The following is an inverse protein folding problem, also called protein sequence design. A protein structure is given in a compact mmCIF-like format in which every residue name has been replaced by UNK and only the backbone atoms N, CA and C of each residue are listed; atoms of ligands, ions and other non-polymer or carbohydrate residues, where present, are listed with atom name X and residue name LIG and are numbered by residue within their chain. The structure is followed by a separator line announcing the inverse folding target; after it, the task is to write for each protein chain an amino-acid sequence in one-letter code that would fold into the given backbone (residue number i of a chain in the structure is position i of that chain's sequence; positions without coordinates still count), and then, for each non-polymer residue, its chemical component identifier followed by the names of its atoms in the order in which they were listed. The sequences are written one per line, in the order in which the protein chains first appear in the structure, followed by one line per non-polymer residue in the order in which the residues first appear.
data_IF_029641924886
#
_entry.id   IF_029641924886
#
_cell.length_a   1.000
_cell.length_b   1.000
_cell.length_c   1.000
_cell.angle_alpha   90.00
_cell.angle_beta   90.00
_cell.angle_gamma   90.00
#
_symmetry.space_group_name_H-M   'P 1'
#
loop_
_entity.id
_entity.type
_entity.pdbx_description
1 polymer ?
#
# COMPACT_ATOMS: atom_id res chain seq x y z
N UNK A 1 15.60 7.71 -35.59
CA UNK A 1 17.01 8.76 -34.86
C UNK A 1 16.96 9.83 -34.55
N UNK A 2 15.78 10.72 -34.10
CA UNK A 2 15.19 11.45 -33.98
C UNK A 2 14.06 12.52 -33.84
N UNK A 3 13.83 11.50 -32.34
CA UNK A 3 12.76 11.95 -30.90
C UNK A 3 13.11 11.74 -29.98
N UNK A 4 14.30 11.41 -29.48
CA UNK A 4 14.63 10.93 -27.95
C UNK A 4 15.10 12.16 -27.45
N UNK A 5 15.36 13.67 -28.41
CA UNK A 5 16.42 14.30 -27.38
C UNK A 5 15.07 15.72 -27.13
N UNK A 6 14.32 15.35 -26.83
CA UNK A 6 12.84 16.74 -26.80
C UNK A 6 12.56 16.87 -25.30
N UNK A 7 12.69 15.55 -24.70
CA UNK A 7 12.30 15.30 -23.28
C UNK A 7 13.47 15.67 -21.69
N UNK A 8 14.76 15.62 -22.66
CA UNK A 8 15.53 16.01 -21.06
C UNK A 8 15.47 18.00 -20.79
N UNK A 9 14.81 18.52 -21.38
CA UNK A 9 14.97 20.12 -21.29
C UNK A 9 14.36 20.43 -19.81
N UNK A 10 13.32 20.10 -19.58
CA UNK A 10 12.06 20.86 -18.79
C UNK A 10 12.41 20.17 -17.07
N UNK A 11 13.25 19.28 -16.90
CA UNK A 11 13.30 19.45 -15.57
C UNK A 11 15.14 19.54 -15.10
N UNK A 12 15.45 20.57 -15.65
CA UNK A 12 17.34 21.07 -15.74
C UNK A 12 16.83 22.51 -14.99
N UNK A 13 15.61 23.10 -14.79
CA UNK A 13 15.27 24.46 -14.52
C UNK A 13 14.65 24.65 -13.28
N UNK A 14 13.99 24.00 -12.46
CA UNK A 14 13.82 24.24 -10.87
C UNK A 14 14.83 23.78 -9.70
N UNK A 15 15.89 22.38 -10.15
CA UNK A 15 16.56 22.10 -9.53
C UNK A 15 17.75 22.91 -9.35
N UNK A 16 17.58 23.84 -10.59
CA UNK A 16 19.32 24.95 -10.81
C UNK A 16 19.44 25.87 -9.44
N UNK A 17 18.55 26.27 -9.06
CA UNK A 17 18.25 27.41 -8.55
C UNK A 17 18.67 27.28 -7.21
N UNK A 18 18.77 26.13 -6.41
CA UNK A 18 18.81 25.69 -5.15
C UNK A 18 20.42 25.34 -5.50
N UNK A 19 21.09 24.48 -6.12
CA UNK A 19 22.06 23.83 -6.35
C UNK A 19 22.91 25.12 -6.95
N UNK A 20 22.97 26.13 -7.61
CA UNK A 20 23.73 27.15 -7.69
C UNK A 20 24.10 28.41 -6.40
N UNK A 21 23.37 27.96 -5.56
CA UNK A 21 23.51 28.66 -4.31
C UNK A 21 24.21 27.86 -3.77
N UNK A 22 24.19 26.58 -3.63
CA UNK A 22 25.34 26.19 -2.60
C UNK A 22 26.50 26.00 -3.66
N UNK A 23 26.84 25.53 -4.47
CA UNK A 23 27.80 25.83 -5.65
C UNK A 23 28.73 26.78 -4.71
N UNK A 24 28.25 28.34 -5.54
CA UNK A 24 28.93 29.28 -4.99
C UNK A 24 29.45 29.12 -3.26
N UNK A 25 28.96 28.73 -2.52
CA UNK A 25 29.21 28.87 -1.64
C UNK A 25 30.43 27.48 -1.18
N UNK A 26 30.62 26.56 -1.70
CA UNK A 26 31.06 25.62 -1.90
C UNK A 26 32.22 25.60 -2.57
N UNK A 27 32.53 26.74 -3.33
CA UNK A 27 33.33 27.59 -4.24
C UNK A 27 34.16 28.04 -3.59
N UNK A 28 33.48 28.88 -3.33
CA UNK A 28 34.64 30.10 -1.94
C UNK A 28 35.39 29.47 -0.79
N UNK A 29 34.68 28.32 -0.35
CA UNK A 29 35.52 27.20 0.68
C UNK A 29 36.21 26.61 0.22
N UNK A 30 36.17 26.59 -1.32
CA UNK A 30 37.61 25.55 -2.06
C UNK A 30 38.40 26.41 -2.20
N UNK A 31 38.68 27.80 -2.69
CA UNK A 31 39.82 28.61 -2.92
C UNK A 31 40.04 29.01 -1.71
N UNK A 32 39.36 28.70 -0.32
CA UNK A 32 39.78 29.14 0.59
C UNK A 32 41.28 27.87 1.09
N UNK A 33 41.12 26.78 0.85
CA UNK A 33 41.63 26.03 1.65
C UNK A 33 42.59 25.54 0.24
N UNK A 34 42.74 25.91 -1.10
CA UNK A 34 44.07 25.87 -2.16
C UNK A 34 45.14 26.53 -1.91
N UNK A 35 45.40 27.73 -1.09
CA UNK A 35 46.29 28.54 -0.85
C UNK A 35 47.70 27.72 0.67
N UNK A 36 47.61 26.57 1.04
CA UNK A 36 48.18 26.02 1.58
C UNK A 36 48.59 24.65 0.76
N UNK A 37 50.00 25.04 0.41
CA UNK A 37 51.01 23.89 -0.63
C UNK A 37 50.26 22.49 -0.04
N UNK A 38 49.98 21.55 -1.25
CA UNK A 38 50.10 19.89 -1.09
C UNK A 38 50.81 19.72 -2.46
N UNK A 39 51.82 18.59 -2.43
CA UNK A 39 52.53 18.20 -3.39
C UNK A 39 52.11 17.51 -4.44
N UNK A 40 52.06 17.95 -5.68
CA UNK A 40 51.80 17.07 -7.15
C UNK A 40 52.08 15.44 -6.71
N UNK A 41 50.79 14.84 -7.29
CA UNK A 41 50.81 13.70 -7.50
C UNK A 41 50.25 12.95 -5.99
N UNK A 42 48.81 13.11 -5.72
CA UNK A 42 48.19 12.31 -5.52
C UNK A 42 46.77 12.23 -6.12
N UNK A 43 45.98 11.71 -6.73
CA UNK A 43 44.56 11.34 -6.80
C UNK A 43 44.04 11.20 -5.19
N UNK A 44 43.69 12.30 -4.55
CA UNK A 44 42.78 11.60 -3.86
C UNK A 44 41.43 11.84 -4.08
N UNK A 45 41.31 10.13 -4.49
CA UNK A 45 39.49 10.51 -4.65
C UNK A 45 39.10 10.93 -3.20
N UNK A 46 37.86 12.21 -3.43
CA UNK A 46 37.44 12.88 -2.64
C UNK A 46 36.19 12.15 -2.66
N UNK A 47 36.11 11.08 -1.39
CA UNK A 47 34.83 10.18 -1.49
C UNK A 47 33.94 11.54 -0.45
N UNK A 48 33.11 11.36 -1.71
CA UNK A 48 31.57 12.38 -1.27
C UNK A 48 31.41 12.15 0.34
N UNK A 49 31.04 13.05 1.54
CA UNK A 49 30.97 12.22 2.73
C UNK A 49 29.40 12.70 2.47
N UNK A 50 28.08 11.60 2.74
CA UNK A 50 27.32 11.53 2.35
C UNK A 50 26.30 12.09 3.90
N UNK A 51 25.67 13.52 2.79
CA UNK A 51 24.72 14.00 3.41
C UNK A 51 23.57 13.99 3.98
N UNK A 52 23.50 14.02 5.20
CA UNK A 52 22.41 13.30 6.01
C UNK A 52 20.99 14.55 5.96
N UNK A 53 19.89 14.19 5.10
CA UNK A 53 18.91 14.27 5.14
C UNK A 53 18.22 14.73 6.47
N UNK A 54 17.50 16.05 6.34
CA UNK A 54 16.81 16.58 7.65
C UNK A 54 15.46 15.86 7.68
N UNK A 55 14.99 15.35 9.16
CA UNK A 55 13.41 15.25 8.87
C UNK A 55 12.61 16.61 8.95
N UNK A 56 11.22 16.29 7.91
CA UNK A 56 10.20 17.32 8.13
C UNK A 56 8.85 17.03 9.29
N UNK A 57 9.35 15.89 9.97
CA UNK A 57 8.23 15.58 11.09
C UNK A 57 9.04 16.26 12.16
N UNK A 58 9.76 16.69 12.34
CA UNK A 58 10.65 17.75 13.08
C UNK A 58 11.09 17.42 14.49
N UNK A 59 11.59 16.20 14.69
CA UNK A 59 12.06 15.50 16.00
C UNK A 59 13.06 13.89 15.36
N UNK A 60 14.32 14.24 16.02
CA UNK A 60 14.92 13.01 15.75
C UNK A 60 15.87 12.63 17.24
N UNK A 61 15.67 13.69 18.00
CA UNK A 61 17.03 13.42 19.22
C UNK A 61 16.53 13.06 20.24
N UNK A 62 15.46 12.06 20.75
CA UNK A 62 14.32 11.80 21.64
C UNK A 62 15.44 10.23 21.64
N UNK A 63 15.74 9.70 23.65
CA UNK A 63 16.42 8.99 23.34
C UNK A 63 15.99 7.47 22.84
N UNK A 64 14.16 7.10 22.59
CA UNK A 64 13.37 6.36 22.21
C UNK A 64 13.60 6.42 20.79
N UNK A 65 13.89 7.24 19.93
CA UNK A 65 14.27 6.97 18.59
C UNK A 65 15.82 6.42 18.48
N UNK A 66 16.62 7.08 19.43
CA UNK A 66 17.90 6.71 19.42
C UNK A 66 18.19 4.75 19.44
N UNK A 67 17.41 4.46 20.93
CA UNK A 67 17.35 3.08 21.10
C UNK A 67 16.81 2.39 19.80
N UNK A 68 15.87 2.80 19.30
CA UNK A 68 15.13 1.93 17.94
C UNK A 68 16.11 2.36 16.67
N UNK A 69 17.18 3.10 16.58
CA UNK A 69 17.88 3.43 15.27
C UNK A 69 18.74 2.54 15.82
N UNK A 70 19.87 2.49 16.73
CA UNK A 70 20.68 1.36 17.08
C UNK A 70 20.21 -0.12 17.05
N UNK A 71 19.07 -0.54 17.37
CA UNK A 71 18.61 -1.68 17.14
C UNK A 71 18.82 -2.03 15.48
N UNK A 72 18.07 -1.21 14.74
CA UNK A 72 17.87 -1.02 13.47
C UNK A 72 19.09 -1.29 12.80
N UNK A 73 20.35 -0.30 13.09
CA UNK A 73 21.38 -0.22 12.60
C UNK A 73 22.31 -1.51 12.79
N UNK A 74 21.63 -2.33 13.22
CA UNK A 74 22.28 -4.06 13.12
C UNK A 74 22.89 -4.41 11.64
N UNK A 75 23.66 -5.08 11.43
CA UNK A 75 24.11 -5.95 10.05
C UNK A 75 22.80 -6.68 9.74
N UNK A 76 22.00 -7.00 10.46
CA UNK A 76 21.08 -7.83 10.27
C UNK A 76 19.73 -7.29 9.57
N UNK A 77 19.28 -6.33 10.25
CA UNK A 77 18.19 -5.29 10.16
C UNK A 77 18.45 -4.55 9.25
N UNK A 78 19.77 -4.01 8.70
CA UNK A 78 20.08 -3.58 7.74
C UNK A 78 19.97 -3.94 6.42
N UNK A 79 20.28 -5.38 6.35
CA UNK A 79 20.04 -6.31 5.63
C UNK A 79 18.82 -6.43 5.06
N UNK A 80 17.45 -6.35 6.23
CA UNK A 80 16.52 -6.93 6.11
C UNK A 80 15.53 -5.68 5.51
N UNK A 81 16.13 -4.42 5.88
CA UNK A 81 15.33 -2.83 5.59
C UNK A 81 15.77 -2.88 4.01
N UNK A 82 16.93 -3.51 3.43
CA UNK A 82 17.01 -3.11 2.57
C UNK A 82 16.40 -4.37 1.34
N UNK A 83 16.31 -5.44 1.63
CA UNK A 83 15.28 -6.34 1.20
C UNK A 83 14.05 -6.08 1.30
N UNK A 84 13.08 -5.07 2.69
CA UNK A 84 12.05 -4.50 2.12
C UNK A 84 11.44 -3.25 1.69
N UNK A 85 12.39 -2.92 1.26
CA UNK A 85 12.39 -1.23 0.60
C UNK A 85 12.33 -1.85 -0.94
N UNK A 86 13.41 -3.05 -1.36
CA UNK A 86 13.29 -3.77 -2.45
C UNK A 86 11.90 -3.93 -3.18
N UNK A 87 11.45 -4.68 -2.07
CA UNK A 87 10.35 -5.53 -2.21
C UNK A 87 8.96 -4.68 -2.09
N UNK A 88 9.00 -3.19 -1.43
CA UNK A 88 8.05 -1.91 -1.74
C UNK A 88 8.08 -1.47 -2.80
N UNK A 89 9.02 -1.27 -3.75
CA UNK A 89 9.63 -0.38 -4.17
C UNK A 89 8.41 0.11 -5.33
N UNK A 90 7.91 -0.55 -6.19
CA UNK A 90 6.40 -0.63 -7.03
C UNK A 90 5.19 0.49 -6.03
N UNK A 91 5.11 0.00 -4.95
CA UNK A 91 4.12 0.82 -4.11
C UNK A 91 4.43 1.82 -3.44
N UNK A 92 6.22 2.25 -3.13
CA UNK A 92 6.61 3.28 -2.62
C UNK A 92 6.61 4.56 -3.44
N UNK A 93 6.62 4.36 -5.01
CA UNK A 93 6.94 5.23 -5.87
C UNK A 93 5.31 6.01 -5.85
N UNK A 94 4.34 4.96 -5.75
CA UNK A 94 3.03 5.72 -5.80
C UNK A 94 2.47 6.18 -4.09
N UNK A 95 3.40 6.00 -3.35
CA UNK A 95 2.99 6.24 -1.98
C UNK A 95 4.19 7.80 -1.71
N UNK A 96 5.45 8.31 -2.36
CA UNK A 96 6.15 9.14 -2.72
C UNK A 96 5.03 10.50 -3.50
N UNK A 97 4.50 9.69 -4.51
CA UNK A 97 3.67 10.86 -5.50
C UNK A 97 2.44 11.27 -4.81
N UNK A 98 2.24 10.26 -3.88
CA UNK A 98 0.87 10.90 -2.84
C UNK A 98 1.27 11.68 -2.32
N UNK A 99 2.50 11.39 -1.34
CA UNK A 99 2.76 12.37 -0.74
C UNK A 99 3.19 14.01 -0.76
N UNK A 100 3.52 14.02 -2.00
CA UNK A 100 4.15 15.04 -2.49
C UNK A 100 3.10 15.96 -3.45
N UNK A 101 2.21 15.00 -3.75
CA UNK A 101 0.65 15.88 -4.40
C UNK A 101 -0.40 16.43 -3.29
N UNK A 102 -0.24 15.84 -2.12
CA UNK A 102 -0.59 16.29 -0.93
C UNK A 102 0.29 16.81 0.18
N UNK A 103 1.23 17.92 0.28
CA UNK A 103 1.94 18.29 0.57
C UNK A 103 2.45 17.51 2.07
N UNK A 104 2.62 16.25 2.27
CA UNK A 104 2.00 15.18 3.31
C UNK A 104 3.73 14.99 3.86
N UNK A 105 4.47 14.85 4.70
CA UNK A 105 5.41 14.44 5.22
C UNK A 105 6.54 13.31 4.71
N UNK A 106 7.03 13.33 3.81
CA UNK A 106 7.83 12.18 3.01
C UNK A 106 8.21 10.84 3.74
N UNK A 107 8.49 11.47 5.41
CA UNK A 107 8.73 10.34 6.57
C UNK A 107 7.37 8.95 6.46
N UNK A 108 6.27 9.56 6.16
CA UNK A 108 5.33 8.56 5.92
C UNK A 108 5.21 7.66 4.61
N UNK A 109 6.38 7.49 4.02
CA UNK A 109 6.41 6.55 2.93
C UNK A 109 6.80 5.27 3.99
N UNK A 110 7.42 5.40 5.29
CA UNK A 110 8.12 4.09 5.42
C UNK A 110 7.02 3.64 6.54
N UNK A 111 5.59 4.27 6.61
CA UNK A 111 5.03 3.71 7.80
C UNK A 111 4.44 1.91 7.59
N UNK A 112 4.77 1.28 6.25
CA UNK A 112 4.40 0.09 5.53
C UNK A 112 5.31 -0.77 6.36
N UNK A 113 6.83 -0.58 6.21
CA UNK A 113 7.81 -1.30 6.92
C UNK A 113 7.25 -1.04 8.41
N UNK A 114 6.95 -0.53 9.01
CA UNK A 114 6.78 -0.79 10.35
C UNK A 114 5.45 -1.57 10.92
N UNK A 115 4.76 -1.61 9.66
CA UNK A 115 3.05 -2.33 9.95
C UNK A 115 3.33 -3.50 9.01
N UNK A 116 3.79 -3.96 8.06
CA UNK A 116 3.36 -5.01 7.23
C UNK A 116 5.07 -5.73 7.07
N UNK A 117 6.32 -4.79 7.13
CA UNK A 117 7.59 -4.97 5.85
C UNK A 117 7.03 -4.70 4.49
N UNK A 118 6.34 -3.72 3.75
CA UNK A 118 5.52 -4.04 2.19
C UNK A 118 4.86 -5.49 2.31
N UNK A 119 4.42 -5.91 2.54
CA UNK A 119 3.36 -7.38 2.92
C UNK A 119 2.30 -6.84 2.10
N UNK A 120 2.08 -6.66 0.81
CA UNK A 120 0.03 -6.23 0.53
C UNK A 120 -0.69 -7.27 1.31
N UNK A 121 -0.31 -8.70 1.17
CA UNK A 121 -0.70 -9.83 1.94
C UNK A 121 -0.66 -9.39 3.81
N UNK A 122 -0.33 -9.13 4.07
CA UNK A 122 0.07 -8.88 5.82
C UNK A 122 -1.14 -9.40 6.58
N UNK A 123 -1.75 -10.34 7.56
CA UNK A 123 -2.53 -10.78 8.29
C UNK A 123 -1.79 -10.49 9.73
N UNK A 124 -2.46 -9.27 10.37
CA UNK A 124 -1.51 -9.76 12.45
C UNK A 124 -2.86 -10.91 13.13
N UNK A 125 -2.47 -10.84 13.83
CA UNK A 125 -3.47 -11.44 15.11
C UNK A 125 -4.59 -10.68 15.54
N UNK A 126 -4.53 -9.69 15.27
CA UNK A 126 -5.81 -8.40 15.71
C UNK A 126 -6.68 -8.31 14.31
N UNK A 127 -6.02 -8.94 13.09
CA UNK A 127 -7.08 -9.43 11.84
C UNK A 127 -6.49 -7.58 11.28
N UNK A 128 -5.98 -7.10 11.60
CA UNK A 128 -5.21 -6.27 10.55
C UNK A 128 -5.04 -6.72 9.29
N UNK A 129 -5.18 -6.09 8.22
CA UNK A 129 -4.86 -6.45 7.09
C UNK A 129 -4.12 -5.73 6.05
N UNK A 130 -3.03 -6.32 5.34
CA UNK A 130 -2.72 -5.64 3.74
C UNK A 130 -1.65 -4.49 4.38
N UNK A 131 -1.11 -3.92 3.33
CA UNK A 131 0.10 -2.61 3.44
C UNK A 131 -0.02 -2.23 4.88
N UNK A 132 -1.19 -1.41 4.69
CA UNK A 132 -1.25 -0.03 6.23
C UNK A 132 -2.09 -0.85 7.32
N UNK A 133 -2.42 -1.97 7.33
CA UNK A 133 -2.57 -2.83 8.51
C UNK A 133 -3.71 -2.59 9.13
N UNK A 134 -4.85 -1.95 7.85
CA UNK A 134 -6.47 -1.80 8.22
C UNK A 134 -7.36 -2.86 8.91
N UNK A 135 -7.60 -2.75 10.29
CA UNK A 135 -8.47 -3.08 11.10
C UNK A 135 -9.78 -3.03 10.29
N UNK A 136 -10.67 -3.96 10.46
CA UNK A 136 -11.77 -4.25 9.81
C UNK A 136 -12.54 -2.89 10.62
N UNK A 137 -13.04 -2.57 11.92
CA UNK A 137 -13.70 -1.77 12.16
C UNK A 137 -13.07 -0.17 11.94
N UNK A 138 -11.55 -0.27 11.31
CA UNK A 138 -11.27 1.54 10.89
C UNK A 138 -11.34 1.81 9.61
N UNK A 139 -11.84 0.37 8.57
CA UNK A 139 -12.06 0.17 7.05
C UNK A 139 -13.24 1.58 6.67
N UNK A 140 -14.35 1.73 7.50
CA UNK A 140 -15.21 2.83 7.15
C UNK A 140 -14.63 4.39 7.80
N UNK A 141 -14.67 5.39 7.01
CA UNK A 141 -15.40 5.40 5.50
C UNK A 141 -14.44 5.26 4.18
N UNK A 142 -13.31 4.95 4.97
CA UNK A 142 -11.99 4.53 3.85
C UNK A 142 -11.80 3.63 2.68
N UNK A 143 -12.10 2.42 2.88
CA UNK A 143 -12.16 1.28 1.90
C UNK A 143 -13.74 0.79 1.70
N UNK A 144 -14.04 -0.19 0.73
CA UNK A 144 -15.09 -1.45 0.84
C UNK A 144 -14.37 -2.55 1.42
N UNK A 145 -15.40 -3.12 2.17
CA UNK A 145 -15.12 -4.34 2.82
C UNK A 145 -16.79 -5.20 2.52
N UNK A 146 -16.73 -6.24 2.23
CA UNK A 146 -17.96 -7.10 1.92
C UNK A 146 -17.16 -8.15 1.72
N UNK A 147 -17.94 -9.28 1.72
CA UNK A 147 -18.01 -10.99 0.99
C UNK A 147 -17.23 -10.97 -0.57
N UNK A 148 -17.10 -10.19 -0.87
CA UNK A 148 -16.61 -9.87 -2.47
C UNK A 148 -15.06 -9.20 -2.81
N UNK A 149 -15.32 -7.86 -2.03
CA UNK A 149 -14.33 -7.18 -2.19
C UNK A 149 -14.08 -6.74 -0.20
N UNK A 150 -12.18 -6.91 -0.57
CA UNK A 150 -11.70 -6.45 1.01
C UNK A 150 -10.41 -5.23 -0.05
N UNK A 151 -10.81 -3.87 -0.14
CA UNK A 151 -9.69 -2.52 -0.60
C UNK A 151 -8.55 -2.82 0.51
N UNK A 152 -8.60 -3.67 1.49
CA UNK A 152 -7.33 -3.88 2.36
C UNK A 152 -6.44 -4.56 1.82
N UNK A 153 -6.44 -4.67 1.44
CA UNK A 153 -5.62 -5.89 0.40
C UNK A 153 -5.10 -5.05 -0.90
N UNK A 154 -5.87 -4.28 -1.64
CA UNK A 154 -4.88 -3.39 -2.48
C UNK A 154 -4.09 -2.20 -1.93
N UNK A 155 -3.16 -2.33 -2.35
CA UNK A 155 -2.04 -1.50 -2.45
C UNK A 155 -2.26 0.25 -2.65
N UNK A 156 -2.84 0.21 -3.25
CA UNK A 156 -2.56 2.04 -4.05
C UNK A 156 -4.06 2.47 -2.92
N UNK A 157 -5.38 1.66 -2.56
CA UNK A 157 -6.53 2.01 -2.68
C UNK A 157 -6.18 2.27 -0.52
N UNK A 158 -5.39 1.43 -0.59
CA UNK A 158 -4.79 1.25 0.72
C UNK A 158 -4.21 2.15 1.31
N UNK A 159 -3.24 3.21 0.47
CA UNK A 159 -2.55 4.06 0.61
C UNK A 159 -3.41 5.39 0.12
N UNK A 160 -4.46 5.66 -0.70
CA UNK A 160 -5.41 6.59 -0.25
C UNK A 160 -5.53 7.01 0.95
N UNK A 161 -6.53 5.79 0.86
CA UNK A 161 -7.07 5.85 2.53
C UNK A 161 -6.18 5.91 4.00
N UNK A 162 -4.81 5.12 3.75
CA UNK A 162 -4.46 5.51 5.39
C UNK A 162 -3.62 7.06 4.97
N UNK A 163 -3.45 7.68 3.83
CA UNK A 163 -2.68 9.08 3.84
C UNK A 163 -4.19 10.03 4.36
N UNK A 164 -5.04 9.75 3.77
CA UNK A 164 -6.32 10.10 4.23
C UNK A 164 -6.48 10.31 5.66
N UNK A 165 -6.60 8.96 6.30
CA UNK A 165 -6.75 8.87 7.96
C UNK A 165 -5.32 9.52 8.88
N UNK A 166 -4.31 9.41 8.05
CA UNK A 166 -2.97 10.28 8.70
C UNK A 166 -3.78 11.77 8.63
N UNK A 167 -4.16 12.04 7.65
CA UNK A 167 -4.11 13.32 7.41
C UNK A 167 -5.44 14.45 8.35
N UNK A 168 -6.06 13.39 8.43
CA UNK A 168 -7.81 13.84 9.14
C UNK A 168 -7.09 13.73 10.83
N UNK A 169 -6.40 12.51 10.86
CA UNK A 169 -5.68 12.50 12.45
C UNK A 169 -4.73 13.92 12.66
N UNK A 170 -4.02 14.51 11.21
CA UNK A 170 -3.20 15.84 11.53
C UNK A 170 -4.39 16.87 11.86
N UNK A 171 -5.25 16.94 11.17
CA UNK A 171 -5.84 18.45 11.07
C UNK A 171 -7.10 18.28 12.17
N UNK A 172 -6.92 16.75 13.16
CA UNK A 172 -7.87 16.93 14.72
C UNK A 172 -6.80 17.51 15.65
N UNK A 173 -5.87 16.65 15.30
CA UNK A 173 -4.88 16.98 16.29
C UNK A 173 -3.34 18.03 16.44
N UNK A 174 -3.07 18.56 14.85
CA UNK A 174 -2.20 20.01 15.09
C UNK A 174 -1.23 18.96 15.17
N UNK A 175 -0.79 18.09 14.92
CA UNK A 175 0.43 17.46 15.49
C UNK A 175 0.81 15.90 14.76
N UNK A 176 1.87 15.74 14.07
CA UNK A 176 2.21 14.99 13.56
C UNK A 176 2.29 13.67 14.17
N UNK A 177 3.20 13.68 15.42
CA UNK A 177 3.49 12.88 16.35
C UNK A 177 1.90 12.11 16.82
N UNK A 178 1.40 13.05 17.26
CA UNK A 178 -0.11 12.55 17.57
C UNK A 178 -0.95 12.04 16.66
N UNK A 179 -0.81 12.43 15.23
CA UNK A 179 -1.78 11.74 14.72
C UNK A 179 -1.19 10.04 13.70
N UNK A 180 0.21 10.30 13.90
CA UNK A 180 0.70 8.99 13.66
C UNK A 180 0.39 8.07 14.74
N UNK A 181 0.75 8.73 16.14
CA UNK A 181 0.26 7.81 17.42
C UNK A 181 -1.84 7.36 17.19
N UNK A 182 -2.50 8.32 17.25
CA UNK A 182 -3.79 8.34 16.75
C UNK A 182 -4.14 6.75 15.08
N UNK A 183 -2.61 6.49 14.34
CA UNK A 183 -3.00 5.92 13.46
C UNK A 183 -3.51 4.66 13.96
N UNK A 184 -2.23 4.38 15.10
CA UNK A 184 -1.99 3.14 15.57
C UNK A 184 -3.03 2.46 16.57
N UNK A 185 -3.74 3.93 17.83
CA UNK A 185 -4.16 3.40 18.73
C UNK A 185 -5.79 3.89 18.51
N UNK A 186 -5.88 4.80 17.26
CA UNK A 186 -7.49 5.00 17.48
C UNK A 186 -7.61 6.71 17.81
N UNK A 187 -8.08 7.69 17.25
CA UNK A 187 -8.32 8.86 17.68
C UNK A 187 -8.87 9.28 18.34
N UNK A 188 -9.97 8.09 19.25
CA UNK A 188 -11.01 8.34 20.36
C UNK A 188 -9.61 7.86 21.20
N UNK A 189 -9.30 6.91 21.39
CA UNK A 189 -8.19 6.57 22.67
C UNK A 189 -7.26 7.30 22.78
N UNK A 190 -6.38 7.90 22.20
CA UNK A 190 -5.72 9.26 22.15
C UNK A 190 -6.12 10.45 22.30
N UNK A 191 -7.33 10.75 22.29
CA UNK A 191 -8.04 12.00 22.74
C UNK A 191 -8.68 11.67 24.21
N UNK A 192 -8.72 10.77 24.42
CA UNK A 192 -9.08 10.08 26.14
C UNK A 192 -7.53 10.15 26.80
N UNK A 193 -6.88 10.19 26.42
CA UNK A 193 -5.36 9.93 26.89
C UNK A 193 -4.87 11.37 27.25
N UNK A 194 -5.03 12.38 25.75
CA UNK A 194 -4.98 14.02 26.13
C UNK A 194 -5.50 14.31 26.97
N UNK A 195 -7.08 14.21 27.16
CA UNK A 195 -7.73 15.04 28.18
C UNK A 195 -7.56 14.90 29.90
N UNK A 196 -6.51 13.66 29.72
CA UNK A 196 -6.30 13.34 31.01
C UNK A 196 -4.36 13.60 31.61
N UNK A 197 -3.93 13.68 30.27
CA UNK A 197 -2.83 14.72 30.41
C UNK A 197 -2.64 16.19 30.20
N UNK A 198 -1.64 16.64 31.52
CA UNK A 198 -1.60 18.22 31.47
C UNK A 198 -0.67 18.87 30.08
N UNK A 199 0.10 17.85 29.68
CA UNK A 199 0.53 18.31 28.25
C UNK A 199 0.21 17.46 27.21
N UNK A 200 -0.09 18.37 26.32
CA UNK A 200 -0.71 17.80 24.76
C UNK A 200 -0.04 17.52 23.78
N UNK A 201 1.04 16.77 24.05
CA UNK A 201 2.25 16.24 23.35
C UNK A 201 2.70 14.68 23.39
N UNK A 202 3.12 14.08 22.24
CA UNK A 202 3.48 12.52 21.70
C UNK A 202 4.19 12.23 23.39
N UNK A 203 5.12 12.51 23.19
CA UNK A 203 6.15 11.92 24.00
C UNK A 203 5.95 12.50 25.82
N UNK A 204 5.22 13.34 26.23
CA UNK A 204 4.51 13.49 27.44
C UNK A 204 3.83 12.18 27.76
N UNK A 205 3.21 11.94 26.84
CA UNK A 205 1.81 10.73 26.56
C UNK A 205 2.71 9.30 26.83
N UNK A 206 3.93 9.18 26.44
CA UNK A 206 4.66 8.04 26.21
C UNK A 206 5.16 7.49 27.30
N UNK A 207 6.13 8.97 27.96
CA UNK A 207 7.10 8.87 28.61
C UNK A 207 5.83 8.30 30.41
N UNK A 208 5.24 9.17 30.37
CA UNK A 208 4.06 8.89 31.75
C UNK A 208 2.96 7.43 31.36
N UNK A 209 3.32 6.56 30.43
CA UNK A 209 2.68 5.61 30.41
C UNK A 209 0.89 6.14 29.78
N UNK A 210 0.27 7.15 29.81
CA UNK A 210 -0.72 7.61 29.32
C UNK A 210 -1.08 6.91 27.96
N UNK A 211 -0.68 6.21 27.15
CA UNK A 211 -0.89 5.40 26.00
C UNK A 211 -0.50 4.11 25.95
N UNK A 212 -1.18 3.38 25.18
CA UNK A 212 -0.27 1.33 25.05
C UNK A 212 0.81 1.95 24.89
N UNK A 213 1.85 1.20 25.68
CA UNK A 213 3.43 0.66 25.18
C UNK A 213 3.77 0.28 23.54
N UNK A 214 2.48 -0.29 22.79
CA UNK A 214 2.57 -0.76 21.28
C UNK A 214 2.56 0.65 20.95
N UNK A 215 1.76 1.75 21.40
CA UNK A 215 1.95 3.16 20.09
C UNK A 215 2.97 3.99 20.63
N UNK A 216 3.33 3.75 22.55
CA UNK A 216 4.29 4.77 22.50
C UNK A 216 5.76 4.76 22.13
N UNK A 217 5.62 3.06 21.31
CA UNK A 217 7.51 2.54 20.52
C UNK A 217 7.22 2.91 19.26
N UNK A 218 5.82 2.72 18.81
CA UNK A 218 5.45 3.00 17.14
C UNK A 218 5.92 4.42 16.43
N UNK A 219 5.70 5.28 17.36
CA UNK A 219 6.22 6.74 16.53
C UNK A 219 7.74 6.95 16.09
N UNK A 220 8.63 6.36 17.23
CA UNK A 220 9.82 6.32 17.33
C UNK A 220 10.47 5.31 16.50
N UNK A 221 9.54 4.11 16.27
CA UNK A 221 10.12 3.05 15.33
C UNK A 221 10.27 3.31 13.95
N UNK A 222 8.61 4.00 13.95
CA UNK A 222 8.89 5.34 12.14
C UNK A 222 9.71 5.95 12.09
N UNK A 223 10.51 6.69 12.89
CA UNK A 223 11.36 7.63 12.99
C UNK A 223 12.53 7.42 12.62
N UNK A 224 12.92 6.23 13.85
CA UNK A 224 14.17 5.62 13.39
C UNK A 224 14.47 4.37 11.68
N UNK A 225 13.09 4.10 11.36
CA UNK A 225 13.32 3.39 10.32
C UNK A 225 13.54 4.74 9.24
N UNK A 226 12.80 5.58 9.14
CA UNK A 226 12.59 6.62 8.37
C UNK A 226 14.11 7.15 7.94
N UNK A 227 14.72 7.46 8.69
CA UNK A 227 15.71 7.88 9.62
C UNK A 227 16.83 7.30 8.51
N UNK A 228 17.29 5.95 8.81
CA UNK A 228 17.60 4.87 8.27
C UNK A 228 17.81 4.53 6.61
N UNK A 229 16.08 4.99 6.38
CA UNK A 229 15.83 4.56 5.07
C UNK A 229 15.77 5.78 4.07
N UNK A 230 15.84 6.99 4.32
CA UNK A 230 16.40 8.16 3.97
C UNK A 230 17.51 8.36 3.68
N UNK A 231 18.41 7.91 4.45
CA UNK A 231 19.73 8.06 4.63
C UNK A 231 20.68 6.51 4.55
N UNK A 232 20.48 5.74 3.33
CA UNK A 232 20.95 4.49 3.18
C UNK A 232 22.65 4.74 3.31
N UNK A 233 23.03 5.84 2.39
CA UNK A 233 24.03 6.08 2.29
C UNK A 233 24.80 6.47 3.44
N UNK A 234 24.53 6.83 4.14
CA UNK A 234 25.10 7.81 5.31
C UNK A 234 25.72 6.35 6.63
N UNK A 235 24.12 5.52 6.64
CA UNK A 235 24.35 4.31 7.53
C UNK A 235 24.80 2.97 6.71
N UNK A 236 25.80 3.01 5.45
CA UNK A 236 25.78 2.19 5.20
C UNK A 236 24.95 0.98 4.38
N UNK A 237 23.90 1.36 4.12
CA UNK A 237 22.98 0.22 3.76
C UNK A 237 22.66 0.15 1.80
N UNK A 238 23.28 -1.07 1.86
CA UNK A 238 23.42 -1.41 0.28
C UNK A 238 21.68 -1.48 -0.26
N UNK A 239 21.50 -0.65 -0.95
CA UNK A 239 20.47 -1.05 -1.64
C UNK A 239 20.30 -1.73 -2.75
N UNK A 240 19.61 -2.65 -3.67
CA UNK A 240 20.04 -3.20 -4.63
C UNK A 240 20.12 -2.65 -5.92
N UNK A 241 20.77 -3.03 -6.98
CA UNK A 241 21.14 -2.24 -7.76
C UNK A 241 20.56 -2.42 -8.81
N UNK A 242 19.23 -3.30 -8.64
CA UNK A 242 17.73 -2.79 -9.32
C UNK A 242 17.08 -1.35 -9.78
N UNK A 243 17.57 -0.96 -8.31
CA UNK A 243 16.61 0.47 -7.42
C UNK A 243 16.70 1.44 -9.10
N UNK A 244 17.44 1.76 -9.08
CA UNK A 244 18.33 2.91 -9.92
C UNK A 244 17.53 2.87 -11.50
N UNK A 245 17.28 1.57 -12.16
CA UNK A 245 16.60 0.80 -13.72
C UNK A 245 15.29 0.70 -13.61
N UNK A 246 14.85 0.23 -12.00
CA UNK A 246 13.27 0.72 -11.93
C UNK A 246 12.44 1.73 -11.26
N UNK A 247 13.55 3.23 -10.89
CA UNK A 247 13.01 4.03 -10.58
C UNK A 247 13.22 4.69 -12.01
N UNK A 248 14.20 4.49 -13.03
CA UNK A 248 14.09 5.09 -14.59
C UNK A 248 12.76 4.31 -15.19
N UNK A 249 12.49 3.14 -15.15
CA UNK A 249 11.44 2.51 -15.36
C UNK A 249 9.68 3.17 -15.36
N UNK A 250 9.82 3.68 -13.94
CA UNK A 250 8.34 4.08 -13.31
C UNK A 250 8.73 5.77 -13.02
N UNK A 251 9.52 6.01 -13.67
CA UNK A 251 9.67 7.74 -13.34
C UNK A 251 8.99 8.14 -14.61
N UNK A 252 8.37 7.36 -15.67
CA UNK A 252 7.48 8.18 -16.48
C UNK A 252 6.12 8.17 -15.49
N UNK A 253 6.28 9.04 -14.57
CA UNK A 253 4.67 9.67 -14.30
C UNK A 253 3.71 8.44 -14.32
N UNK A 254 3.27 8.40 -12.88
CA UNK A 254 2.29 7.26 -12.13
C UNK A 254 2.15 5.98 -12.66
N UNK A 255 1.78 5.13 -11.45
CA UNK A 255 1.82 3.91 -11.53
C UNK A 255 0.15 4.81 -12.41
N UNK A 256 0.13 4.25 -13.87
CA UNK A 256 -1.14 4.69 -14.87
C UNK A 256 -1.22 3.26 -15.37
N UNK A 257 -2.60 3.36 -14.54
CA UNK A 257 -3.31 2.22 -15.11
C UNK A 257 -4.89 2.91 -15.46
N UNK A 258 -5.01 1.72 -16.34
CA UNK A 258 -6.45 2.19 -17.32
C UNK A 258 -7.46 1.42 -15.92
N UNK A 259 -8.66 1.85 -16.50
CA UNK A 259 -9.89 1.34 -15.47
C UNK A 259 -10.97 0.82 -16.59
N UNK A 260 -11.77 0.02 -16.18
CA UNK A 260 -13.50 -0.45 -16.65
C UNK A 260 -14.26 -0.78 -15.12
N UNK A 261 -15.30 0.24 -15.54
CA UNK A 261 -16.33 0.01 -14.22
C UNK A 261 -17.26 -1.25 -15.12
N UNK A 262 -17.16 -2.18 -13.97
CA UNK A 262 -18.30 -3.08 -14.18
C UNK A 262 -19.68 -3.18 -13.12
N UNK A 263 -20.92 -3.46 -13.44
CA UNK A 263 -21.58 -3.32 -12.55
C UNK A 263 -22.87 -5.18 -12.11
N UNK A 264 -21.74 -6.23 -12.56
CA UNK A 264 -22.02 -7.59 -12.64
C UNK A 264 -20.61 -8.09 -12.04
N UNK A 265 -21.07 -9.36 -11.76
CA UNK A 265 -19.75 -10.46 -11.52
C UNK A 265 -19.14 -11.08 -12.87
N UNK A 266 -18.33 -10.46 -12.56
CA UNK A 266 -16.95 -10.78 -13.74
C UNK A 266 -15.84 -11.59 -12.98
N UNK A 267 -15.82 -12.93 -13.60
CA UNK A 267 -14.29 -13.31 -13.55
C UNK A 267 -12.65 -12.81 -13.64
N UNK A 268 -12.41 -12.61 -12.78
CA UNK A 268 -10.78 -11.88 -13.36
C UNK A 268 -10.39 -12.61 -13.89
N UNK A 269 -9.87 -13.61 -13.81
CA UNK A 269 -9.32 -14.98 -14.66
C UNK A 269 -9.86 -14.87 -16.08
N UNK A 270 -11.19 -14.95 -16.31
CA UNK A 270 -11.73 -15.01 -17.82
C UNK A 270 -11.47 -13.80 -18.42
N UNK A 271 -11.63 -12.67 -17.70
CA UNK A 271 -11.32 -11.24 -18.93
C UNK A 271 -9.67 -11.41 -19.07
N UNK A 272 -8.63 -11.60 -18.14
CA UNK A 272 -7.19 -11.61 -18.57
C UNK A 272 -7.20 -12.46 -19.82
N UNK A 273 -8.00 -14.08 -19.40
CA UNK A 273 -7.68 -14.67 -20.64
C UNK A 273 -8.43 -14.13 -22.04
N UNK A 274 -9.48 -13.54 -22.10
CA UNK A 274 -10.29 -13.02 -23.18
C UNK A 274 -9.29 -11.85 -23.54
N UNK A 275 -8.60 -11.04 -22.69
CA UNK A 275 -7.93 -9.90 -22.82
C UNK A 275 -6.31 -10.39 -23.75
N UNK A 276 -6.08 -11.74 -23.46
CA UNK A 276 -4.98 -12.18 -24.03
C UNK A 276 -4.20 -12.14 -22.82
N UNK A 277 -4.00 -11.71 -21.51
CA UNK A 277 -3.19 -11.80 -20.62
C UNK A 277 -2.69 -13.09 -19.74
N UNK A 278 -1.44 -13.21 -18.81
CA UNK A 278 -1.50 -13.82 -17.96
C UNK A 278 -2.49 -13.77 -16.58
N UNK A 279 -3.45 -14.32 -16.65
CA UNK A 279 -4.05 -14.19 -14.92
C UNK A 279 -3.67 -13.28 -13.94
N UNK A 280 -2.26 -13.81 -13.75
CA UNK A 280 -1.55 -13.26 -12.64
C UNK A 280 -1.78 -11.93 -12.53
N UNK A 281 -1.56 -11.42 -14.10
CA UNK A 281 -1.35 -9.44 -14.13
C UNK A 281 -2.66 -9.35 -13.80
N UNK A 282 -3.56 -9.43 -13.82
CA UNK A 282 -4.98 -9.16 -13.87
C UNK A 282 -5.27 -9.33 -12.17
N UNK A 283 -4.80 -10.41 -11.55
CA UNK A 283 -4.85 -10.51 -10.16
C UNK A 283 -4.09 -9.84 -9.18
N UNK A 284 -2.97 -9.49 -9.27
CA UNK A 284 -1.99 -8.43 -8.86
C UNK A 284 -2.38 -6.98 -8.93
N UNK A 285 -2.62 -6.71 -9.81
CA UNK A 285 -3.51 -5.46 -10.32
C UNK A 285 -4.77 -5.40 -9.41
N UNK A 286 -5.45 -6.01 -9.09
CA UNK A 286 -6.82 -6.18 -8.41
C UNK A 286 -7.20 -7.26 -7.18
N UNK A 287 -5.98 -7.28 -6.28
CA UNK A 287 -5.86 -7.89 -5.37
C UNK A 287 -7.25 -8.02 -4.16
N UNK A 288 -7.83 -6.67 -4.27
CA UNK A 288 -8.71 -6.72 -3.57
C UNK A 288 -10.31 -7.91 -3.45
N UNK A 289 -10.52 -8.00 -4.66
CA UNK A 289 -11.11 -8.92 -5.50
C UNK A 289 -11.21 -10.84 -4.86
N UNK A 290 -11.30 -10.42 -3.37
CA UNK A 290 -11.38 -11.67 -2.80
C UNK A 290 -11.76 -12.74 -3.21
N UNK A 291 -12.41 -13.20 -4.03
CA UNK A 291 -13.39 -14.21 -4.81
C UNK A 291 -13.17 -14.61 -5.85
N UNK A 292 -11.98 -13.53 -6.35
CA UNK A 292 -11.36 -13.94 -8.20
C UNK A 292 -12.89 -13.16 -8.70
N UNK A 293 -13.92 -12.46 -8.50
CA UNK A 293 -14.97 -11.30 -9.07
C UNK A 293 -15.35 -10.27 -8.91
N UNK A 294 -15.68 -9.45 -9.68
CA UNK A 294 -16.01 -8.75 -9.23
C UNK A 294 -17.45 -8.08 -8.60
N UNK A 295 -18.25 -7.65 -7.73
CA UNK A 295 -19.09 -7.25 -6.84
C UNK A 295 -20.31 -7.62 -8.15
N UNK A 296 -21.29 -8.74 -7.48
CA UNK A 296 -22.42 -8.92 -8.61
C UNK A 296 -23.26 -8.34 -8.73
N UNK A 297 -23.42 -7.30 -7.88
CA UNK A 297 -24.34 -5.73 -7.81
C UNK A 297 -23.88 -4.69 -7.45
N UNK A 298 -22.88 -3.99 -6.96
CA UNK A 298 -22.48 -3.41 -7.13
C UNK A 298 -20.92 -2.54 -7.93
N UNK A 299 -21.08 -1.51 -8.33
CA UNK A 299 -19.84 -0.78 -9.32
C UNK A 299 -18.92 -1.49 -8.76
N UNK A 300 -18.07 -2.50 -9.50
CA UNK A 300 -16.12 -2.51 -9.23
C UNK A 300 -15.75 -2.10 -10.48
N UNK A 301 -14.38 -0.88 -10.43
CA UNK A 301 -13.39 -0.71 -10.76
C UNK A 301 -12.64 -1.46 -11.19
N UNK A 302 -11.96 -2.24 -12.18
CA UNK A 302 -11.21 -2.95 -12.45
C UNK A 302 -9.90 -2.50 -12.97
N UNK A 303 -8.74 -2.66 -12.60
CA UNK A 303 -7.44 -2.01 -13.04
C UNK A 303 -6.90 -2.89 -13.95
N UNK A 304 -6.05 -2.18 -14.88
CA UNK A 304 -5.53 -2.74 -16.11
C UNK A 304 -4.51 -2.38 -16.07
N UNK A 305 -3.65 -3.04 -16.78
CA UNK A 305 -2.22 -2.41 -17.85
C UNK A 305 -2.73 -1.20 -18.78
N UNK A 306 -1.69 -0.32 -18.62
CA UNK A 306 -1.69 1.24 -19.36
C UNK A 306 -1.81 0.66 -20.49
N UNK A 307 -2.92 0.95 -21.21
CA UNK A 307 -3.13 1.17 -23.05
C UNK A 307 -4.47 -0.01 -22.89
N UNK A 308 -5.04 -0.58 -22.36
CA UNK A 308 -5.06 -1.87 -22.58
C UNK A 308 -7.07 -2.12 -22.30
N UNK A 309 -7.85 -0.64 -22.15
CA UNK A 309 -9.07 -0.42 -21.63
C UNK A 309 -10.01 -0.72 -22.99
N UNK A 310 -9.61 -0.66 -24.23
CA UNK A 310 -10.49 -0.75 -24.89
C UNK A 310 -10.32 -2.14 -25.31
N UNK A 311 -9.18 -3.62 -25.02
CA UNK A 311 -9.39 -4.69 -25.11
C UNK A 311 -10.20 -4.78 -24.13
N UNK A 312 -9.92 -4.38 -23.31
CA UNK A 312 -10.73 -4.72 -21.91
C UNK A 312 -12.51 -4.49 -22.30
N UNK A 313 -12.57 -3.87 -22.99
CA UNK A 313 -14.67 -3.58 -23.12
C UNK A 313 -15.05 -4.63 -24.23
N UNK A 314 -13.75 -5.25 -25.00
CA UNK A 314 -14.46 -5.94 -25.98
C UNK A 314 -14.17 -7.39 -25.54
N UNK A 315 -13.38 -7.43 -24.74
CA UNK A 315 -13.32 -8.65 -24.02
C UNK A 315 -14.27 -8.88 -23.04
N UNK A 316 -15.24 -7.66 -22.40
CA UNK A 316 -15.92 -7.88 -21.46
C UNK A 316 -17.30 -8.08 -22.48
N UNK A 317 -17.83 -7.75 -23.80
CA UNK A 317 -18.53 -8.04 -24.60
C UNK A 317 -18.78 -9.83 -24.70
N UNK A 318 -17.74 -10.41 -24.58
CA UNK A 318 -17.34 -11.38 -25.56
C UNK A 318 -17.36 -12.97 -23.89
N UNK A 319 -17.16 -12.21 -22.75
CA UNK A 319 -17.85 -13.29 -21.62
C UNK A 319 -18.95 -12.80 -20.87
N UNK A 320 -19.79 -13.79 -20.51
CA UNK A 320 -20.92 -13.80 -19.79
C UNK A 320 -20.17 -13.76 -18.05
N UNK A 321 -21.22 -12.85 -17.38
CA UNK A 321 -20.99 -12.39 -16.16
C UNK A 321 -21.27 -13.81 -15.45
N UNK A 322 -20.55 -14.07 -14.50
CA UNK A 322 -20.51 -14.78 -13.55
C UNK A 322 -22.24 -15.22 -12.62
N UNK A 323 -22.77 -16.43 -12.86
CA UNK A 323 -24.07 -16.46 -12.31
C UNK A 323 -23.85 -16.67 -11.18
N UNK A 324 -24.54 -16.62 -10.07
CA UNK A 324 -24.53 -17.45 -8.58
C UNK A 324 -25.75 -18.12 -8.42
N UNK A 325 -25.43 -19.35 -7.89
CA UNK A 325 -26.89 -20.40 -7.63
C UNK A 325 -27.63 -19.77 -7.04
N UNK A 326 -28.54 -19.87 -7.03
CA UNK A 326 -29.36 -19.47 -6.37
C UNK A 326 -29.30 -20.33 -4.92
N UNK A 327 -30.54 -19.33 -4.19
CA UNK A 327 -30.27 -20.08 -2.54
C UNK A 327 -31.29 -20.57 -2.65
N UNK A 328 -31.56 -21.95 -2.13
CA UNK A 328 -33.57 -21.96 -2.13
C UNK A 328 -33.23 -22.77 -0.94
N UNK A 329 -34.28 -22.68 0.08
CA UNK A 329 -34.74 -23.23 1.46
C UNK A 329 -35.44 -24.19 0.79
N UNK A 330 -35.55 -25.32 1.34
CA UNK A 330 -36.10 -26.57 0.91
C UNK A 330 -37.58 -26.69 1.84
N UNK A 331 -38.59 -26.46 0.79
CA UNK A 331 -40.12 -26.51 2.02
C UNK A 331 -40.72 -28.02 2.45
N UNK A 332 -42.24 -28.24 3.03
CA UNK A 332 -42.55 -29.07 3.10
C UNK A 332 -43.29 -29.32 1.33
N UNK A 333 -43.09 -30.97 0.82
CA UNK A 333 -43.43 -31.24 -0.38
C UNK A 333 -42.79 -30.98 -1.19
N UNK A 334 -41.32 -30.54 -1.22
CA UNK A 334 -40.35 -30.41 -2.30
C UNK A 334 -39.53 -31.91 -2.53
N UNK A 335 -39.33 -32.55 -3.61
CA UNK A 335 -38.03 -33.37 -4.13
C UNK A 335 -37.27 -32.30 -5.31
N UNK A 336 -36.00 -33.48 -4.88
CA UNK A 336 -34.66 -32.60 -6.07
C UNK A 336 -35.22 -32.33 -7.58
N UNK A 337 -36.22 -33.40 -8.16
CA UNK A 337 -36.95 -33.58 -9.33
C UNK A 337 -38.16 -32.44 -9.71
N UNK A 338 -38.81 -31.88 -8.24
CA UNK A 338 -39.71 -30.53 -8.06
C UNK A 338 -39.01 -29.40 -8.31
N UNK A 339 -37.98 -29.34 -7.50
CA UNK A 339 -36.91 -27.79 -7.27
C UNK A 339 -36.33 -27.97 -8.63
N UNK A 340 -35.68 -28.93 -9.16
CA UNK A 340 -34.70 -28.64 -10.50
C UNK A 340 -35.99 -28.25 -11.46
N UNK A 341 -37.12 -28.84 -12.03
CA UNK A 341 -38.08 -28.61 -12.95
C UNK A 341 -38.73 -27.17 -12.48
N UNK A 342 -38.97 -26.66 -11.02
CA UNK A 342 -38.81 -25.36 -11.27
C UNK A 342 -38.24 -24.19 -11.77
N UNK A 343 -36.63 -24.31 -11.79
CA UNK A 343 -35.58 -23.39 -11.53
C UNK A 343 -35.03 -23.74 -12.82
N UNK A 344 -35.55 -24.68 -13.48
CA UNK A 344 -34.81 -25.42 -15.22
C UNK A 344 -33.53 -26.00 -15.21
N UNK A 345 -33.19 -26.51 -14.13
CA UNK A 345 -32.36 -27.34 -14.23
C UNK A 345 -32.69 -28.78 -14.27
N UNK A 346 -31.20 -29.79 -13.63
CA UNK A 346 -31.43 -31.10 -13.73
C UNK A 346 -31.13 -31.53 -12.51
N UNK A 347 -31.56 -32.86 -11.98
CA UNK A 347 -31.67 -33.46 -10.29
C UNK A 347 -29.80 -33.33 -10.58
N UNK A 348 -29.20 -34.42 -11.58
CA UNK A 348 -27.44 -33.98 -11.43
C UNK A 348 -26.87 -33.10 -11.28
N UNK A 349 -27.47 -31.81 -11.98
CA UNK A 349 -26.44 -30.57 -11.83
C UNK A 349 -26.47 -29.93 -10.32
N UNK A 350 -28.01 -30.51 -9.74
CA UNK A 350 -28.57 -29.33 -8.61
C UNK A 350 -27.72 -30.48 -7.11
N UNK A 351 -27.50 -32.09 -7.77
CA UNK A 351 -26.65 -33.00 -6.58
C UNK A 351 -25.33 -32.44 -6.53
N UNK A 352 -24.99 -32.28 -7.84
CA UNK A 352 -23.22 -31.90 -7.95
C UNK A 352 -23.28 -30.84 -7.49
N UNK A 353 -23.69 -29.76 -7.72
CA UNK A 353 -23.79 -28.89 -6.97
C UNK A 353 -23.83 -28.44 -5.14
N UNK A 354 -24.55 -29.28 -4.84
CA UNK A 354 -24.89 -29.16 -3.30
C UNK A 354 -23.65 -30.93 -2.67
N UNK A 355 -23.27 -31.32 -3.34
CA UNK A 355 -22.65 -32.18 -2.59
C UNK A 355 -23.37 -33.86 -2.50
N UNK A 356 -24.41 -33.42 -2.92
CA UNK A 356 -25.15 -34.55 -2.64
C UNK A 356 -26.30 -35.54 -3.94
N UNK A 357 -26.15 -36.71 -2.90
CA UNK A 357 -26.80 -37.89 -3.87
C UNK A 357 -28.61 -38.26 -4.54
N UNK A 358 -29.05 -38.30 -5.77
CA UNK A 358 -30.30 -38.31 -5.61
C UNK A 358 -30.98 -39.06 -5.05
N UNK A 359 -30.68 -40.25 -3.97
CA UNK A 359 -31.37 -40.85 -3.25
C UNK A 359 -31.25 -40.24 -1.74
N UNK A 360 -30.48 -38.89 -1.73
CA UNK A 360 -30.66 -38.58 -0.19
C UNK A 360 -31.49 -37.62 0.03
N UNK A 361 -31.81 -37.89 1.38
CA UNK A 361 -33.46 -37.50 2.19
C UNK A 361 -33.22 -36.02 2.64
N UNK A 362 -33.87 -35.60 1.70
CA UNK A 362 -33.54 -33.61 1.70
C UNK A 362 -34.93 -33.26 2.42
N UNK A 363 -34.37 -32.71 3.69
CA UNK A 363 -34.95 -32.27 4.77
C UNK A 363 -35.40 -31.15 4.90
N UNK A 364 -36.49 -30.49 4.98
CA UNK A 364 -37.10 -29.27 5.46
C UNK A 364 -36.08 -28.56 6.19
N UNK A 365 -36.46 -27.37 5.19
CA UNK A 365 -35.36 -26.38 6.25
C UNK A 365 -33.89 -25.92 5.50
N UNK A 366 -33.33 -27.56 4.72
CA UNK A 366 -31.66 -27.75 3.90
C UNK A 366 -31.77 -26.35 2.89
N UNK A 367 -30.79 -25.78 3.30
CA UNK A 367 -30.59 -24.39 1.98
C UNK A 367 -29.49 -25.70 1.31
N UNK A 368 -30.41 -25.05 -0.32
CA UNK A 368 -29.98 -26.09 -1.52
C UNK A 368 -29.64 -24.84 -2.52
N UNK A 369 -28.40 -24.95 -2.90
CA UNK A 369 -27.26 -23.75 -4.08
C UNK A 369 -28.43 -24.76 -5.42
N UNK A 370 -29.08 -23.86 -6.27
CA UNK A 370 -29.55 -24.37 -7.43
C UNK A 370 -29.06 -23.32 -8.69
N UNK A 371 -28.20 -24.48 -9.46
CA UNK A 371 -27.24 -23.56 -10.73
C UNK A 371 -28.00 -22.63 -11.13
N UNK A 372 -27.60 -21.36 -11.23
CA UNK A 372 -28.13 -20.53 -12.69
C UNK A 372 -28.04 -21.13 -13.97
N UNK A 373 -28.90 -20.84 -14.82
CA UNK A 373 -29.03 -21.14 -16.44
C UNK A 373 -27.74 -21.34 -16.99
#
# INVERSE_FOLDING_TARGET
MKKFFLLCVFFLFSTNFIFCQEQILEEQIKEEIIQDKLPEHAEVLQEEIPVHKEFTLGFTDHPEVERFRNLYSSSSWKKKLSSDLEKGLSYRMYIRQALQEKNLPPELEYLPIIESNYKTWAKSKSGALGLWQFMENSVKPFLILNDYVDERLDPWKATDAALKKLTDNYNYFGDWLLAIAAYNCGAGALTRALKKSPEKNFWYLAENKLIPTQTAEYVPKLIAVADLAMNTEFYNIDLPTHSEEFEHLHNEKNAVFDYVTVNAAYSINQLAKAMRLEPETLKELNPAFVKGITHPSLNSSIRLPLGTKQVALDALKKIEPYEFPIKYKVEKGDSLWGISRKHGTTVEALCELNGIKENDILRIGKILYIPSK
#
